data_IF_220849792855
#
_entry.id   IF_220849792855
#
_cell.length_a   1.000
_cell.length_b   1.000
_cell.length_c   1.000
_cell.angle_alpha   90.00
_cell.angle_beta   90.00
_cell.angle_gamma   90.00
#
_symmetry.space_group_name_H-M   'P 1'
#
loop_
_entity.id
_entity.type
_entity.pdbx_description
1 polymer ?
#
# COMPACT_ATOMS: atom_id res chain seq x y z
N UNK A 1 -33.34 -22.80 23.71
CA UNK A 1 -32.15 -22.43 23.15
C UNK A 1 -32.32 -22.41 21.34
N UNK A 2 -32.41 -21.42 20.62
CA UNK A 2 -32.25 -22.14 19.19
C UNK A 2 -30.53 -22.09 18.95
N UNK A 3 -30.56 -23.05 18.10
CA UNK A 3 -28.86 -23.43 17.57
C UNK A 3 -28.68 -22.86 16.75
N UNK A 4 -27.38 -22.06 17.17
CA UNK A 4 -26.93 -21.11 16.11
C UNK A 4 -26.47 -21.44 14.75
N UNK A 5 -27.17 -20.65 13.95
CA UNK A 5 -26.99 -20.93 12.45
C UNK A 5 -25.73 -21.21 11.88
N UNK A 6 -25.15 -22.58 11.68
CA UNK A 6 -23.99 -22.56 10.63
C UNK A 6 -23.66 -22.43 9.55
N UNK A 7 -22.35 -22.05 9.32
CA UNK A 7 -22.01 -21.87 7.53
C UNK A 7 -22.39 -22.56 7.19
N UNK A 8 -23.05 -22.14 5.82
CA UNK A 8 -23.30 -23.32 4.77
C UNK A 8 -22.49 -22.62 3.29
N UNK A 9 -21.74 -24.14 2.69
CA UNK A 9 -20.96 -23.14 1.16
C UNK A 9 -21.36 -22.97 0.13
N UNK A 10 -23.08 -22.75 0.07
CA UNK A 10 -23.76 -22.01 -0.51
C UNK A 10 -23.49 -20.50 -0.21
N UNK A 11 -23.63 -20.14 0.93
CA UNK A 11 -23.00 -18.62 1.13
C UNK A 11 -21.73 -17.73 0.63
N UNK A 12 -21.00 -18.58 0.22
CA UNK A 12 -19.38 -18.45 -0.35
C UNK A 12 -20.20 -17.83 -1.81
N UNK A 13 -20.80 -18.72 -2.22
CA UNK A 13 -21.14 -17.45 -3.80
C UNK A 13 -22.02 -16.57 -3.74
N UNK A 14 -23.60 -17.07 -2.57
CA UNK A 14 -24.65 -16.04 -2.62
C UNK A 14 -24.40 -14.73 -2.18
N UNK A 15 -23.23 -14.71 -1.70
CA UNK A 15 -22.76 -13.74 -0.71
C UNK A 15 -21.67 -13.28 -0.61
N UNK A 16 -20.77 -13.93 -1.75
CA UNK A 16 -19.56 -13.13 -1.98
C UNK A 16 -18.57 -12.82 -0.68
N UNK A 17 -18.26 -14.34 0.06
CA UNK A 17 -18.10 -14.54 1.48
C UNK A 17 -16.83 -15.62 1.28
N UNK A 18 -15.61 -15.41 2.01
CA UNK A 18 -14.50 -16.60 1.78
C UNK A 18 -14.29 -16.85 3.42
N UNK A 19 -14.18 -18.77 3.62
CA UNK A 19 -13.63 -18.80 4.66
C UNK A 19 -12.50 -18.58 4.57
N UNK A 20 -11.61 -17.80 6.16
CA UNK A 20 -10.17 -17.89 5.68
C UNK A 20 -9.33 -18.61 7.26
N UNK A 21 -10.28 -19.24 8.13
CA UNK A 21 -10.13 -19.99 9.44
C UNK A 21 -10.94 -20.56 9.81
N UNK A 22 -10.45 -21.78 10.48
CA UNK A 22 -11.06 -23.03 11.04
C UNK A 22 -10.41 -22.84 11.95
N UNK A 23 -11.46 -23.08 13.27
CA UNK A 23 -10.56 -23.20 14.48
C UNK A 23 -10.90 -24.89 14.61
N UNK A 24 -9.94 -25.08 15.80
CA UNK A 24 -10.30 -26.64 16.25
C UNK A 24 -11.53 -27.42 16.09
N UNK A 25 -12.69 -26.76 16.95
CA UNK A 25 -13.76 -27.03 17.41
C UNK A 25 -14.39 -26.83 16.30
N UNK A 26 -14.45 -26.77 14.78
CA UNK A 26 -14.99 -26.71 13.45
C UNK A 26 -15.65 -25.55 13.55
N UNK A 27 -15.74 -24.30 14.14
CA UNK A 27 -15.94 -22.93 13.92
C UNK A 27 -15.34 -22.56 12.93
N UNK A 28 -16.23 -21.49 11.82
CA UNK A 28 -15.26 -20.74 10.92
C UNK A 28 -15.51 -19.45 11.06
N UNK A 29 -14.34 -18.76 10.36
CA UNK A 29 -14.49 -17.09 10.07
C UNK A 29 -14.07 -17.21 8.47
N UNK A 30 -15.23 -16.34 8.02
CA UNK A 30 -15.82 -15.85 6.98
C UNK A 30 -15.01 -14.37 6.86
N UNK A 31 -14.32 -13.71 5.54
CA UNK A 31 -14.71 -12.44 5.68
C UNK A 31 -15.29 -12.14 4.39
N UNK A 32 -15.46 -10.71 3.94
CA UNK A 32 -16.73 -9.86 2.79
C UNK A 32 -15.31 -9.80 1.80
N UNK A 33 -15.68 -10.61 0.69
CA UNK A 33 -14.61 -10.15 -0.41
C UNK A 33 -14.69 -8.54 -1.19
N UNK A 34 -15.78 -8.26 -1.19
CA UNK A 34 -15.77 -6.88 -1.20
C UNK A 34 -14.94 -5.90 -0.79
N UNK A 35 -15.10 -6.13 0.97
CA UNK A 35 -14.27 -5.10 1.63
C UNK A 35 -12.79 -5.90 1.36
N UNK A 36 -11.81 -7.11 1.05
CA UNK A 36 -10.56 -7.29 0.22
C UNK A 36 -10.07 -7.03 -0.74
N UNK A 37 -10.95 -6.33 -1.99
CA UNK A 37 -10.76 -6.30 -3.47
C UNK A 37 -11.43 -4.81 -3.71
N UNK A 38 -12.52 -3.90 -2.80
CA UNK A 38 -12.89 -2.96 -3.32
C UNK A 38 -12.69 -1.73 -2.33
N UNK A 39 -12.28 -2.59 -1.17
CA UNK A 39 -12.65 -1.74 0.39
C UNK A 39 -14.43 -0.90 0.09
N UNK A 40 -14.62 -0.24 1.07
CA UNK A 40 -15.90 0.42 1.59
C UNK A 40 -16.02 1.55 0.84
N UNK A 41 -17.54 1.11 0.13
CA UNK A 41 -18.33 2.81 -0.46
C UNK A 41 -17.26 3.72 0.49
N UNK A 42 -17.20 4.89 -0.71
CA UNK A 42 -16.95 6.42 -0.25
C UNK A 42 -17.99 7.35 0.54
N UNK A 43 -18.29 7.32 1.76
CA UNK A 43 -19.33 8.05 2.12
C UNK A 43 -18.76 9.52 2.19
N UNK A 44 -19.25 10.59 1.74
CA UNK A 44 -18.60 12.05 1.96
C UNK A 44 -18.77 12.48 3.52
N UNK A 45 -17.54 12.76 4.18
CA UNK A 45 -18.28 13.24 5.52
C UNK A 45 -18.61 14.77 5.62
N UNK A 46 -19.43 15.22 6.37
CA UNK A 46 -20.57 16.09 6.10
C UNK A 46 -21.90 16.27 5.27
N UNK A 47 -21.76 15.75 4.12
CA UNK A 47 -23.13 15.36 3.85
C UNK A 47 -24.43 14.42 4.00
N UNK A 48 -24.04 13.31 4.91
CA UNK A 48 -24.53 12.82 5.36
C UNK A 48 -24.97 12.65 7.01
N UNK A 49 -24.54 13.64 7.61
CA UNK A 49 -24.54 13.69 9.23
C UNK A 49 -23.67 12.93 9.69
N UNK A 50 -22.32 12.30 8.84
CA UNK A 50 -21.45 11.71 9.64
C UNK A 50 -19.87 12.60 9.84
N UNK A 51 -19.38 12.32 10.88
CA UNK A 51 -18.56 12.87 11.67
C UNK A 51 -17.30 12.38 11.61
N UNK A 52 -17.10 11.18 11.13
CA UNK A 52 -15.45 10.91 10.87
C UNK A 52 -15.44 9.62 9.73
N UNK A 53 -14.01 9.58 9.19
CA UNK A 53 -13.92 8.94 7.64
C UNK A 53 -13.92 7.27 8.10
N UNK A 54 -14.60 6.78 7.20
CA UNK A 54 -15.26 5.13 7.56
C UNK A 54 -13.71 4.24 7.27
N UNK A 55 -13.44 3.85 8.48
CA UNK A 55 -12.58 2.69 8.46
C UNK A 55 -12.52 1.44 7.41
N UNK A 56 -10.82 1.34 6.53
CA UNK A 56 -11.32 0.51 5.50
C UNK A 56 -10.77 -1.04 5.73
N UNK A 57 -11.31 -1.52 7.24
CA UNK A 57 -10.71 -3.14 7.55
C UNK A 57 -12.17 -3.21 6.86
N UNK A 58 -11.21 -4.99 6.85
CA UNK A 58 -12.19 -6.00 6.44
C UNK A 58 -12.78 -6.41 7.42
N UNK A 59 -14.23 -6.43 7.01
CA UNK A 59 -15.08 -7.05 7.88
C UNK A 59 -15.46 -8.72 7.30
N UNK A 60 -15.31 -9.32 8.96
CA UNK A 60 -15.06 -10.79 9.36
C UNK A 60 -16.62 -11.02 9.65
N UNK A 61 -17.28 -12.47 9.35
CA UNK A 61 -18.22 -12.72 10.06
C UNK A 61 -17.64 -14.04 10.64
N UNK A 62 -18.12 -14.33 12.31
CA UNK A 62 -18.61 -15.40 12.77
C UNK A 62 -19.72 -15.74 12.92
N UNK A 63 -20.13 -17.05 13.31
CA UNK A 63 -21.32 -17.90 13.67
C UNK A 63 -22.23 -16.73 14.74
N UNK A 64 -23.25 -16.66 14.35
CA UNK A 64 -24.36 -17.29 13.68
C UNK A 64 -24.16 -16.68 12.48
N UNK A 65 -24.40 -17.20 11.47
CA UNK A 65 -24.31 -16.85 10.03
C UNK A 65 -25.29 -16.84 9.34
N UNK A 66 -26.18 -15.82 9.34
CA UNK A 66 -27.75 -15.30 9.30
C UNK A 66 -27.59 -14.57 7.80
N UNK A 67 -28.27 -14.94 6.93
CA UNK A 67 -28.12 -14.32 5.43
C UNK A 67 -28.61 -12.78 5.31
N UNK A 68 -29.29 -12.21 6.52
CA UNK A 68 -29.58 -11.13 6.64
C UNK A 68 -28.10 -9.99 7.09
N UNK A 69 -27.24 -10.88 7.81
CA UNK A 69 -26.25 -9.66 8.65
C UNK A 69 -25.10 -9.66 6.95
N UNK A 70 -25.10 -10.73 6.24
CA UNK A 70 -24.45 -10.06 4.78
C UNK A 70 -24.80 -9.40 4.19
N UNK A 71 -26.09 -9.53 3.84
CA UNK A 71 -27.01 -8.30 3.24
C UNK A 71 -27.13 -7.08 3.91
N UNK A 72 -27.14 -6.63 5.42
CA UNK A 72 -26.90 -5.93 5.77
C UNK A 72 -25.52 -4.95 5.97
N UNK A 73 -24.75 -5.73 5.39
CA UNK A 73 -23.08 -5.28 5.39
C UNK A 73 -23.18 -4.58 4.20
N UNK A 74 -23.37 -5.21 3.42
CA UNK A 74 -22.96 -5.17 1.89
C UNK A 74 -24.28 -3.57 1.55
N UNK A 75 -25.34 -3.70 1.86
CA UNK A 75 -25.96 -2.77 1.21
C UNK A 75 -25.51 -1.78 2.07
N UNK A 76 -25.05 -1.35 3.30
CA UNK A 76 -24.96 -0.45 4.20
C UNK A 76 -22.82 0.37 3.95
N UNK A 77 -22.36 -0.76 2.97
CA UNK A 77 -20.62 -0.45 2.78
C UNK A 77 -20.07 -0.73 1.18
N UNK A 78 -21.00 -1.21 0.46
CA UNK A 78 -20.94 -1.68 -0.90
C UNK A 78 -21.90 -1.74 -2.09
N UNK A 79 -22.77 -1.15 -1.66
CA UNK A 79 -23.74 -1.05 -1.83
C UNK A 79 -24.08 -0.82 -3.55
N UNK A 80 -23.48 -0.18 -4.35
CA UNK A 80 -22.86 -0.51 -5.61
C UNK A 80 -22.50 -1.86 -6.05
N UNK A 81 -21.39 -2.12 -5.35
CA UNK A 81 -20.81 -3.56 -5.95
C UNK A 81 -21.66 -4.87 -5.66
N UNK A 82 -22.52 -4.73 -4.69
CA UNK A 82 -23.42 -5.27 -4.46
C UNK A 82 -24.55 -5.67 -5.38
N UNK A 83 -25.07 -4.52 -5.49
CA UNK A 83 -26.10 -4.14 -7.09
C UNK A 83 -25.80 -5.18 -8.20
N UNK A 84 -24.83 -4.70 -8.33
CA UNK A 84 -24.19 -5.41 -9.66
C UNK A 84 -24.00 -6.54 -9.41
N UNK A 85 -23.51 -6.94 -8.47
CA UNK A 85 -23.14 -8.83 -8.28
C UNK A 85 -24.48 -9.89 -8.20
N UNK A 86 -25.36 -9.02 -7.78
CA UNK A 86 -27.04 -9.59 -7.87
C UNK A 86 -27.56 -9.95 -9.60
N UNK A 87 -26.98 -9.08 -9.79
CA UNK A 87 -27.37 -9.59 -11.38
C UNK A 87 -26.90 -10.53 -12.06
N UNK A 88 -25.72 -10.79 -11.37
CA UNK A 88 -24.76 -11.63 -12.37
C UNK A 88 -25.20 -12.54 -11.92
N UNK A 89 -24.58 -13.71 -13.77
CA UNK A 89 -24.71 -15.44 -13.12
C UNK A 89 -23.79 -15.91 -12.38
N UNK A 90 -23.84 -17.06 -11.82
CA UNK A 90 -23.56 -18.04 -11.47
C UNK A 90 -21.29 -18.11 -11.69
N UNK A 91 -21.75 -18.17 -13.14
CA UNK A 91 -20.37 -18.20 -13.44
C UNK A 91 -19.36 -16.71 -13.71
N UNK A 92 -20.12 -15.45 -13.70
CA UNK A 92 -19.63 -14.22 -13.39
C UNK A 92 -19.56 -14.03 -12.14
N UNK A 93 -20.24 -14.71 -11.15
CA UNK A 93 -19.88 -14.08 -10.18
C UNK A 93 -18.48 -14.88 -9.44
N UNK A 94 -18.39 -15.93 -10.06
CA UNK A 94 -17.46 -16.97 -9.63
C UNK A 94 -15.78 -15.90 -10.26
N UNK A 95 -15.85 -15.36 -11.04
CA UNK A 95 -14.77 -14.60 -11.91
C UNK A 95 -15.01 -12.99 -11.75
N UNK A 96 -15.69 -12.83 -10.38
CA UNK A 96 -16.09 -11.08 -10.62
C UNK A 96 -14.98 -10.32 -10.23
N UNK A 97 -14.08 -11.31 -9.25
CA UNK A 97 -12.21 -10.37 -9.01
C UNK A 97 -11.15 -10.98 -9.25
N UNK A 98 -11.42 -12.06 -10.59
CA UNK A 98 -10.45 -12.28 -11.56
C UNK A 98 -9.65 -10.99 -11.62
N UNK A 99 -7.92 -10.84 -11.29
CA UNK A 99 -7.31 -9.98 -12.32
C UNK A 99 -6.92 -8.67 -11.15
N UNK A 100 -8.00 -8.64 -10.16
CA UNK A 100 -8.19 -7.81 -8.84
C UNK A 100 -7.46 -7.71 -8.36
N UNK A 101 -6.19 -7.07 -7.50
CA UNK A 101 -5.33 -6.95 -6.39
C UNK A 101 -6.05 -6.43 -5.48
N UNK A 102 -6.05 -6.97 -4.82
CA UNK A 102 -6.54 -6.87 -3.15
C UNK A 102 -6.39 -5.37 -2.80
N UNK A 103 -7.38 -4.33 -1.78
CA UNK A 103 -7.21 -3.45 -1.90
C UNK A 103 -5.80 -2.80 -0.71
N UNK A 104 -5.64 -4.03 0.21
CA UNK A 104 -4.53 -3.89 1.32
C UNK A 104 -3.67 -3.97 0.71
N UNK A 105 -2.87 -4.65 -0.20
CA UNK A 105 -1.83 -4.16 -1.12
C UNK A 105 -1.53 -3.17 -1.47
N UNK A 106 -2.57 -2.18 -2.10
CA UNK A 106 -2.23 -1.30 -2.98
C UNK A 106 -1.85 -0.31 -1.79
N UNK A 107 -0.90 0.51 -2.68
CA UNK A 107 -0.05 1.54 -1.56
C UNK A 107 -0.79 2.65 -1.73
N UNK A 108 -1.81 2.77 -2.72
CA UNK A 108 -2.91 4.60 -2.25
C UNK A 108 -4.05 4.03 -1.13
N UNK A 109 -3.87 2.52 -0.77
CA UNK A 109 -5.00 2.55 0.39
C UNK A 109 -3.82 3.26 1.82
N UNK A 110 -2.82 3.61 1.74
CA UNK A 110 -1.88 3.49 2.86
C UNK A 110 -1.26 5.20 2.87
N UNK A 111 -2.05 5.84 1.52
CA UNK A 111 -1.24 7.17 1.18
C UNK A 111 -2.34 7.87 1.55
N UNK A 112 -2.36 9.52 1.72
CA UNK A 112 -3.19 10.39 1.72
C UNK A 112 -3.52 10.53 0.11
N UNK A 113 -4.59 10.42 -0.65
CA UNK A 113 -4.48 10.98 -2.06
C UNK A 113 -5.09 12.02 -2.05
N UNK A 114 -5.54 12.60 -0.97
CA UNK A 114 -6.05 14.35 -0.54
C UNK A 114 -4.85 15.58 -0.36
N UNK A 115 -3.89 14.86 -0.23
CA UNK A 115 -2.62 15.66 -0.11
C UNK A 115 -1.63 15.04 -1.09
N UNK A 116 -1.31 16.81 -1.84
CA UNK A 116 -0.41 15.95 -2.85
C UNK A 116 1.57 15.83 -2.03
N UNK A 117 1.79 16.07 -0.71
CA UNK A 117 2.74 16.11 0.40
C UNK A 117 2.51 15.16 1.32
N UNK A 118 3.83 14.66 1.28
CA UNK A 118 3.74 13.00 2.54
C UNK A 118 4.95 13.67 3.52
N UNK A 119 5.20 13.63 4.70
CA UNK A 119 6.03 14.37 5.50
C UNK A 119 6.71 12.82 6.04
N UNK A 120 7.84 12.78 5.83
CA UNK A 120 8.83 11.69 6.59
C UNK A 120 10.00 12.08 7.33
N UNK A 121 10.27 11.78 8.98
CA UNK A 121 11.05 11.72 9.85
C UNK A 121 12.11 10.77 9.57
N UNK A 122 13.24 11.64 8.86
CA UNK A 122 14.11 10.22 8.86
C UNK A 122 15.34 10.29 9.32
N UNK A 123 16.08 9.49 9.96
CA UNK A 123 17.77 9.75 10.67
C UNK A 123 18.17 10.25 9.53
N UNK A 124 19.29 11.49 10.26
CA UNK A 124 20.21 12.34 9.66
C UNK A 124 21.09 11.43 9.30
N UNK A 125 21.52 10.04 9.80
CA UNK A 125 22.51 8.41 9.92
C UNK A 125 22.15 8.47 8.21
N UNK A 126 20.27 7.64 8.33
CA UNK A 126 20.77 7.39 7.13
C UNK A 126 20.53 8.19 5.58
N UNK A 127 20.15 9.29 5.74
CA UNK A 127 20.26 10.28 4.84
C UNK A 127 22.05 10.41 4.29
N UNK A 128 22.69 10.38 5.56
CA UNK A 128 24.07 10.57 5.12
C UNK A 128 25.04 9.38 4.57
N UNK A 129 24.22 7.94 5.27
CA UNK A 129 24.97 6.78 4.64
C UNK A 129 24.30 6.00 3.60
N UNK A 130 23.08 6.58 3.24
CA UNK A 130 22.17 5.49 2.17
C UNK A 130 22.28 6.39 1.16
N UNK A 131 21.58 7.92 1.15
CA UNK A 131 21.18 8.59 0.45
C UNK A 131 22.52 9.03 -0.05
N UNK A 132 23.65 9.89 0.96
CA UNK A 132 24.74 10.70 0.27
C UNK A 132 25.83 9.66 -0.02
N UNK A 133 25.99 8.22 0.30
CA UNK A 133 26.94 7.57 -0.44
C UNK A 133 26.55 6.46 -1.77
N UNK A 134 24.96 6.68 -1.90
CA UNK A 134 24.80 6.08 -3.44
C UNK A 134 24.69 7.03 -4.00
N UNK A 135 23.89 8.19 -3.79
CA UNK A 135 24.11 9.72 -5.05
C UNK A 135 25.35 10.21 -5.33
N UNK A 136 26.18 10.17 -4.13
CA UNK A 136 27.94 10.77 -4.63
C UNK A 136 29.08 9.74 -4.15
N UNK A 137 28.64 8.49 -4.29
CA UNK A 137 29.25 7.46 -4.47
C UNK A 137 30.47 8.31 -5.98
N UNK A 138 31.67 8.78 -5.50
CA UNK A 138 32.77 8.76 -6.71
C UNK A 138 32.74 8.26 -7.00
N UNK A 139 32.46 7.72 -8.47
CA UNK A 139 32.45 6.86 -9.52
C UNK A 139 33.72 6.24 -9.33
N UNK A 140 33.84 4.59 -8.60
CA UNK A 140 34.83 4.00 -8.47
C UNK A 140 35.65 3.57 -9.97
N UNK A 141 34.97 4.09 -10.76
CA UNK A 141 35.78 3.76 -12.03
C UNK A 141 36.81 5.05 -12.52
N UNK A 142 37.75 4.38 -12.27
CA UNK A 142 39.07 4.81 -12.39
C UNK A 142 39.01 5.21 -14.54
N UNK A 143 38.28 5.48 -14.75
CA UNK A 143 38.54 6.28 -16.03
C UNK A 143 39.17 7.05 -15.86
N UNK A 144 40.77 6.55 -16.12
CA UNK A 144 41.63 7.11 -16.67
C UNK A 144 41.65 7.44 -18.23
N UNK A 145 40.94 9.21 -18.50
CA UNK A 145 41.14 9.41 -19.86
C UNK A 145 42.07 10.00 -20.01
N UNK A 146 42.81 8.96 -20.37
CA UNK A 146 44.00 9.40 -21.02
C UNK A 146 44.46 10.54 -21.89
N UNK A 147 44.12 11.57 -22.00
CA UNK A 147 44.23 13.01 -23.15
C UNK A 147 45.50 13.89 -22.23
N UNK A 148 46.18 13.31 -22.15
CA UNK A 148 47.31 13.63 -21.86
C UNK A 148 47.59 14.54 -22.94
N UNK A 149 47.16 16.43 -22.85
CA UNK A 149 47.60 17.33 -23.61
C UNK A 149 48.96 17.97 -22.23
N UNK A 150 50.01 17.64 -22.37
CA UNK A 150 50.94 18.76 -21.62
C UNK A 150 51.13 19.80 -21.38
N UNK A 151 50.98 20.05 -19.79
CA UNK A 151 51.76 21.40 -19.78
C UNK A 151 52.14 21.21 -17.90
N UNK A 152 53.05 20.84 -17.38
CA UNK A 152 53.95 20.95 -16.38
C UNK A 152 52.81 20.47 -14.83
N UNK A 153 53.94 19.34 -14.25
CA UNK A 153 53.69 19.32 -12.76
C UNK A 153 52.32 19.69 -12.34
N UNK A 154 51.01 19.55 -12.70
CA UNK A 154 50.29 18.96 -11.89
C UNK A 154 50.17 17.84 -10.74
N UNK A 155 50.71 18.10 -9.91
CA UNK A 155 50.66 17.11 -8.72
C UNK A 155 49.29 16.05 -8.63
N UNK A 156 49.44 15.14 -8.88
CA UNK A 156 48.74 14.15 -9.10
C UNK A 156 47.93 14.14 -8.13
N UNK A 157 48.48 13.89 -6.24
CA UNK A 157 48.49 14.49 -5.39
C UNK A 157 47.07 15.45 -4.82
N UNK A 158 47.56 16.68 -5.35
CA UNK A 158 46.80 18.24 -5.70
C UNK A 158 45.29 17.65 -6.29
N UNK A 159 45.75 17.43 -7.64
CA UNK A 159 44.41 16.91 -8.64
C UNK A 159 43.45 15.85 -7.59
N UNK A 160 43.86 15.32 -7.37
CA UNK A 160 43.23 14.02 -6.29
C UNK A 160 42.81 15.19 -5.01
N UNK A 161 43.40 15.39 -4.36
CA UNK A 161 42.94 16.47 -3.45
C UNK A 161 41.88 17.88 -3.86
N UNK A 162 42.07 18.21 -4.70
CA UNK A 162 40.82 19.32 -5.33
C UNK A 162 39.64 18.45 -5.65
N UNK A 163 39.95 17.15 -6.37
CA UNK A 163 38.80 16.32 -6.81
C UNK A 163 37.71 16.12 -5.26
N UNK A 164 38.58 15.76 -4.20
CA UNK A 164 38.13 14.69 -3.33
C UNK A 164 37.30 16.24 -2.08
N UNK A 165 37.97 17.61 -2.22
CA UNK A 165 37.29 18.58 -1.39
C UNK A 165 36.24 19.22 -2.16
N UNK A 166 36.18 18.60 -3.67
CA UNK A 166 35.08 19.49 -4.47
C UNK A 166 34.04 18.83 -4.64
N UNK A 167 34.15 17.15 -4.19
CA UNK A 167 33.26 16.22 -3.91
C UNK A 167 32.80 16.61 -2.55
N UNK A 168 33.81 16.64 -1.24
CA UNK A 168 32.98 17.15 0.09
C UNK A 168 32.06 18.08 -0.14
N UNK A 169 32.19 19.10 -1.09
CA UNK A 169 31.07 19.95 -1.39
C UNK A 169 30.31 19.95 -1.76
N UNK A 170 30.46 19.27 -2.91
CA UNK A 170 28.52 18.45 -3.17
C UNK A 170 27.99 17.93 -2.49
N UNK A 171 28.57 17.41 -1.75
CA UNK A 171 28.07 16.18 -0.43
C UNK A 171 27.26 17.64 0.35
N UNK A 172 27.97 18.11 1.12
CA UNK A 172 27.40 19.31 2.08
C UNK A 172 26.32 20.31 0.97
N UNK A 173 26.77 20.44 0.31
CA UNK A 173 25.39 21.39 -0.79
C UNK A 173 24.01 20.54 -1.25
N UNK A 174 24.50 19.19 -1.46
CA UNK A 174 23.67 18.57 -1.79
C UNK A 174 22.48 18.15 -0.13
N UNK A 175 23.55 18.30 0.59
CA UNK A 175 22.51 17.70 2.23
C UNK A 175 21.95 18.65 2.45
N UNK A 176 22.10 20.01 2.09
CA UNK A 176 21.34 21.18 2.35
C UNK A 176 19.99 21.45 1.60
N UNK A 177 19.80 20.54 0.09
CA UNK A 177 18.55 20.10 -0.08
C UNK A 177 17.66 19.40 0.74
N UNK A 178 18.16 18.28 2.06
CA UNK A 178 17.38 18.11 2.58
C UNK A 178 16.61 18.33 3.88
N UNK A 179 17.20 19.53 3.83
CA UNK A 179 16.42 20.52 5.09
C UNK A 179 15.79 21.38 4.73
N UNK A 180 14.50 20.97 5.29
CA UNK A 180 13.25 21.50 5.67
C UNK A 180 12.62 21.98 6.82
#
# INVERSE_FOLDING_TARGET
>A
MKKPTPFQPSHALAYDVEVVATASNGDVTCRCKFCLYEGRDVVDVGVSGRNRKQRGDIKYFNKPFVPHEYRSHHVGQHAASWTRYQTLSADEKKSFFDGKTKTTNLLHQHFDLATDKQEFIISASIVETIVGDLFFRGGDELETSSDAESDEDVNVADAIARKASEQAKNRVNAMKLFIL
#
